data_IF_480765528611
#
_entry.id   IF_480765528611
#
_cell.length_a   1.000
_cell.length_b   1.000
_cell.length_c   1.000
_cell.angle_alpha   90.00
_cell.angle_beta   90.00
_cell.angle_gamma   90.00
#
_symmetry.space_group_name_H-M   'P 1'
#
loop_
_entity.id
_entity.type
_entity.pdbx_description
1 polymer ?
#
# COMPACT_ATOMS: atom_id res chain seq x y z
N UNK A 1 -3.94 43.84 -20.09
CA UNK A 1 -4.48 42.55 -21.06
C UNK A 1 -3.73 41.80 -19.93
N UNK A 2 -4.61 40.71 -19.89
CA UNK A 2 -3.95 39.52 -19.03
C UNK A 2 -3.73 38.76 -19.83
N UNK A 3 -2.00 38.00 -19.83
CA UNK A 3 -2.03 37.32 -20.51
C UNK A 3 -2.72 35.67 -20.18
N UNK A 4 -3.46 35.48 -21.00
CA UNK A 4 -4.04 33.62 -20.96
C UNK A 4 -2.41 32.88 -20.77
N UNK A 5 -1.74 32.19 -19.40
CA UNK A 5 -0.86 31.27 -19.72
C UNK A 5 -1.92 30.03 -20.42
N UNK A 6 -1.22 29.63 -21.74
CA UNK A 6 -1.11 28.23 -22.00
C UNK A 6 -1.92 26.77 -21.24
N UNK A 7 -2.50 26.50 -20.95
CA UNK A 7 -2.74 25.47 -20.37
C UNK A 7 -1.65 24.32 -20.72
N UNK A 8 -1.23 23.96 -19.55
CA UNK A 8 0.14 22.95 -19.58
C UNK A 8 -0.30 21.36 -20.06
N UNK A 9 0.14 21.27 -21.20
CA UNK A 9 -0.05 19.58 -21.56
C UNK A 9 -1.39 19.41 -22.30
N UNK A 10 -1.65 19.69 -23.10
CA UNK A 10 -2.84 19.26 -23.81
C UNK A 10 -2.47 17.61 -23.68
N UNK A 11 -3.82 17.04 -22.88
CA UNK A 11 -4.35 15.98 -22.36
C UNK A 11 -4.05 14.61 -23.07
N UNK A 12 -3.09 13.56 -22.39
CA UNK A 12 -2.70 12.41 -22.82
C UNK A 12 -3.88 11.45 -23.24
N UNK A 13 -4.06 11.68 -25.09
CA UNK A 13 -5.54 11.32 -25.18
C UNK A 13 -5.95 9.92 -25.17
N UNK A 14 -6.82 9.82 -24.81
CA UNK A 14 -7.05 8.46 -24.08
C UNK A 14 -7.28 7.38 -25.14
N UNK A 15 -6.94 7.72 -26.09
CA UNK A 15 -6.03 6.50 -27.05
C UNK A 15 -5.28 6.18 -26.84
N UNK A 16 -3.94 6.99 -26.22
CA UNK A 16 -2.69 6.82 -25.82
C UNK A 16 -2.86 6.33 -24.82
N UNK A 17 -3.75 6.07 -24.08
CA UNK A 17 -3.40 5.63 -22.83
C UNK A 17 -3.80 4.01 -23.20
N UNK A 18 -4.55 3.74 -24.12
CA UNK A 18 -5.70 2.44 -24.12
C UNK A 18 -4.35 1.60 -24.90
N UNK A 19 -3.82 2.42 -26.07
CA UNK A 19 -2.53 2.07 -26.62
C UNK A 19 -1.20 1.66 -25.45
N UNK A 20 -1.04 2.27 -24.58
CA UNK A 20 0.16 1.98 -23.95
C UNK A 20 -0.32 0.97 -22.91
N UNK A 21 -1.39 0.32 -22.38
CA UNK A 21 -2.12 -0.63 -21.63
C UNK A 21 -1.86 -1.97 -22.53
N UNK A 22 -2.29 -1.71 -24.05
CA UNK A 22 -2.24 -2.88 -25.01
C UNK A 22 -0.71 -3.52 -25.12
N UNK A 23 -0.05 -2.92 -25.07
CA UNK A 23 1.52 -2.68 -25.34
C UNK A 23 2.06 -3.60 -24.07
N UNK A 24 1.77 -2.93 -23.06
CA UNK A 24 2.17 -3.41 -21.73
C UNK A 24 1.94 -4.64 -21.67
N UNK A 25 0.51 -5.33 -22.07
CA UNK A 25 0.00 -6.35 -21.79
C UNK A 25 0.85 -7.55 -22.72
N UNK A 26 0.63 -6.88 -23.92
CA UNK A 26 1.53 -7.88 -24.79
C UNK A 26 3.57 -8.32 -24.55
N UNK A 27 3.84 -7.11 -23.57
CA UNK A 27 5.18 -7.20 -23.05
C UNK A 27 5.01 -7.86 -21.68
N UNK A 28 3.77 -8.03 -21.05
CA UNK A 28 4.00 -8.94 -19.66
C UNK A 28 3.38 -10.62 -20.14
N UNK A 29 2.99 -10.88 -21.49
CA UNK A 29 2.93 -12.16 -22.02
C UNK A 29 3.76 -12.59 -23.10
N UNK A 30 4.37 -12.13 -23.40
CA UNK A 30 6.02 -12.30 -24.22
C UNK A 30 7.16 -13.08 -23.18
N UNK A 31 6.62 -14.16 -23.45
CA UNK A 31 7.83 -14.84 -22.80
C UNK A 31 9.24 -15.29 -23.44
N UNK A 32 9.17 -14.07 -24.72
CA UNK A 32 10.67 -14.31 -25.10
C UNK A 32 11.30 -12.92 -24.43
N UNK A 33 10.72 -11.70 -23.63
CA UNK A 33 10.95 -10.74 -23.48
C UNK A 33 11.71 -11.14 -21.65
N UNK A 34 12.46 -10.10 -21.30
CA UNK A 34 13.19 -10.50 -20.52
C UNK A 34 12.36 -10.26 -18.89
N UNK A 35 12.51 -11.19 -17.72
CA UNK A 35 12.05 -10.63 -16.83
C UNK A 35 11.59 -9.85 -16.05
N UNK A 36 12.97 -9.07 -16.23
CA UNK A 36 12.71 -7.37 -15.85
C UNK A 36 12.18 -6.99 -16.24
N UNK A 37 11.71 -6.74 -17.75
CA UNK A 37 10.65 -6.01 -18.65
C UNK A 37 8.84 -6.54 -18.18
N UNK A 38 9.32 -7.71 -18.33
CA UNK A 38 7.83 -7.87 -17.70
C UNK A 38 7.04 -8.04 -16.23
N UNK A 39 8.41 -7.77 -15.30
CA UNK A 39 8.21 -6.85 -13.86
C UNK A 39 7.75 -5.36 -13.94
N UNK A 40 8.90 -4.81 -14.94
CA UNK A 40 8.34 -3.42 -15.40
C UNK A 40 7.08 -2.99 -15.81
N UNK A 41 6.75 -3.75 -16.74
CA UNK A 41 5.94 -3.74 -17.38
C UNK A 41 3.97 -3.91 -16.17
N UNK A 42 3.99 -4.38 -15.69
CA UNK A 42 3.34 -5.12 -14.80
C UNK A 42 3.21 -4.40 -13.43
N UNK A 43 3.92 -2.99 -13.44
CA UNK A 43 4.27 -2.18 -12.17
C UNK A 43 3.38 -1.36 -12.76
N UNK A 44 4.03 -0.56 -14.38
CA UNK A 44 2.92 -0.03 -14.70
C UNK A 44 1.78 0.26 -15.28
N UNK A 45 1.44 -1.23 -15.53
CA UNK A 45 0.47 -1.61 -15.62
C UNK A 45 -0.61 -1.36 -14.20
N UNK A 46 -0.14 -1.54 -13.22
CA UNK A 46 -0.79 -1.29 -12.01
C UNK A 46 -0.79 0.31 -11.73
N UNK A 47 0.09 0.82 -11.93
CA UNK A 47 0.26 2.47 -11.81
C UNK A 47 -1.02 2.95 -12.70
N UNK A 48 -1.40 2.85 -13.73
CA UNK A 48 -2.27 3.41 -14.99
C UNK A 48 -3.56 2.72 -14.66
N UNK A 49 -3.92 1.54 -13.99
CA UNK A 49 -5.19 1.41 -13.18
C UNK A 49 -5.45 2.15 -11.72
N UNK A 50 -6.23 2.94 -11.62
CA UNK A 50 -6.85 3.83 -10.70
C UNK A 50 -7.27 3.14 -9.34
N UNK A 51 -7.91 1.67 -9.94
CA UNK A 51 -8.54 0.99 -8.74
C UNK A 51 -7.29 -0.17 -8.36
N UNK A 52 -6.42 -0.18 -9.02
CA UNK A 52 -5.21 -1.32 -7.97
C UNK A 52 -4.11 -0.28 -7.85
N UNK A 53 -4.28 1.02 -7.45
CA UNK A 53 -3.70 2.04 -6.68
C UNK A 53 -3.82 1.34 -5.06
N UNK A 54 -2.87 0.88 -4.15
CA UNK A 54 -2.56 0.50 -2.89
C UNK A 54 -3.29 1.95 -2.28
N UNK A 55 -4.25 2.67 -1.94
CA UNK A 55 -5.00 3.53 -1.18
C UNK A 55 -4.01 3.82 -0.13
N UNK A 56 -3.44 5.17 -0.15
CA UNK A 56 -2.13 5.17 0.97
C UNK A 56 -3.04 5.28 2.17
N UNK A 57 -4.20 5.61 2.66
CA UNK A 57 -5.03 4.90 3.92
C UNK A 57 -4.49 3.57 4.35
N UNK A 58 -4.65 2.14 3.53
CA UNK A 58 -4.46 1.30 3.03
C UNK A 58 -2.67 0.74 3.87
N UNK A 59 -1.62 1.32 3.18
CA UNK A 59 -0.31 1.58 3.62
C UNK A 59 0.54 2.00 4.66
N UNK A 60 -0.78 2.95 5.30
CA UNK A 60 -0.44 3.75 6.22
C UNK A 60 -1.18 2.64 7.44
N UNK A 61 -1.98 2.03 7.55
CA UNK A 61 -2.08 0.82 8.49
C UNK A 61 -1.24 0.05 8.44
N UNK A 62 -1.11 -1.03 7.59
CA UNK A 62 -0.22 -1.87 7.25
C UNK A 62 1.12 -1.24 8.18
N UNK A 63 1.37 -0.12 8.00
CA UNK A 63 3.14 0.08 8.44
C UNK A 63 2.92 0.57 9.75
N UNK A 64 1.50 1.02 10.36
CA UNK A 64 0.99 1.13 11.85
C UNK A 64 1.41 -0.13 12.63
N UNK A 65 0.48 -1.04 11.65
CA UNK A 65 0.61 -2.69 12.29
C UNK A 65 1.63 -3.10 12.35
N UNK A 66 2.88 -3.42 11.41
CA UNK A 66 4.68 -3.09 11.76
C UNK A 66 4.99 -3.08 12.78
N UNK A 67 4.88 -1.59 13.27
CA UNK A 67 4.99 -0.93 14.52
C UNK A 67 4.62 -1.47 15.67
N UNK A 68 3.37 -1.90 15.58
CA UNK A 68 3.12 -2.47 17.00
C UNK A 68 3.42 -3.96 17.23
N UNK A 69 3.24 -4.76 15.83
CA UNK A 69 4.09 -6.09 16.23
C UNK A 69 5.25 -6.77 16.50
N UNK A 70 5.65 -4.87 16.86
CA UNK A 70 7.50 -4.90 17.46
C UNK A 70 7.48 -4.46 19.01
N UNK A 71 6.43 -4.16 19.40
CA UNK A 71 6.42 -3.35 21.05
C UNK A 71 6.03 -4.34 21.88
N UNK A 72 7.15 -5.14 22.69
CA UNK A 72 6.90 -6.01 23.86
C UNK A 72 5.88 -5.11 25.01
N UNK A 73 4.76 -5.83 25.68
CA UNK A 73 4.03 -5.83 26.11
C UNK A 73 4.61 -5.03 27.37
N UNK A 74 4.12 -3.20 27.67
CA UNK A 74 5.06 -2.57 28.52
C UNK A 74 5.21 -3.65 29.50
N UNK A 75 6.01 -3.36 30.63
CA UNK A 75 6.44 -4.56 31.74
C UNK A 75 5.47 -3.07 32.59
N UNK A 76 4.48 -4.36 33.43
CA UNK A 76 3.95 -3.44 34.23
C UNK A 76 4.49 -3.25 35.71
N UNK A 77 4.43 -2.00 36.14
CA UNK A 77 5.25 -1.32 37.60
C UNK A 77 5.04 -2.71 38.59
N UNK A 78 5.42 -3.05 39.71
CA UNK A 78 5.45 -4.61 40.37
C UNK A 78 3.99 -4.22 41.31
N UNK A 79 3.51 -2.62 41.43
CA UNK A 79 2.43 -2.73 42.53
C UNK A 79 1.34 -3.27 41.44
N UNK A 80 1.01 -2.71 40.05
CA UNK A 80 -0.04 -2.88 39.82
C UNK A 80 0.04 -4.76 39.21
N UNK A 81 1.11 -5.68 38.78
CA UNK A 81 1.25 -6.80 38.85
C UNK A 81 0.80 -7.60 40.14
N UNK A 82 0.68 -6.70 41.35
CA UNK A 82 0.45 -7.49 42.30
C UNK A 82 -1.40 -7.40 42.15
N UNK A 83 -1.68 -6.31 41.75
CA UNK A 83 -3.24 -6.30 41.66
C UNK A 83 -3.72 -7.28 40.78
N UNK A 84 -3.01 -7.17 39.32
CA UNK A 84 -3.04 -8.05 38.79
C UNK A 84 -3.38 -9.79 39.07
N UNK A 85 -2.36 -9.62 39.51
CA UNK A 85 -2.30 -11.55 40.25
C UNK A 85 -3.43 -11.45 41.29
N UNK A 86 -3.78 -10.76 41.92
CA UNK A 86 -4.82 -10.67 43.36
C UNK A 86 -6.29 -11.05 42.47
N UNK A 87 -6.44 -10.05 41.01
CA UNK A 87 -8.28 -10.28 40.47
C UNK A 87 -7.89 -11.50 40.12
N UNK A 88 -7.12 -11.84 39.25
CA UNK A 88 -6.91 -13.63 38.37
C UNK A 88 -7.10 -14.15 39.32
N UNK A 89 -6.64 -14.76 40.68
CA UNK A 89 -6.51 -15.25 41.39
C UNK A 89 -7.91 -15.49 42.10
N UNK A 90 -9.05 -14.38 42.14
CA UNK A 90 -9.76 -14.37 42.62
C UNK A 90 -11.27 -14.87 41.21
N UNK A 91 -10.85 -14.61 40.31
CA UNK A 91 -11.66 -15.23 38.73
C UNK A 91 -11.60 -16.36 38.47
N UNK A 92 -11.07 -16.86 39.24
CA UNK A 92 -10.22 -18.99 39.44
C UNK A 92 -11.48 -19.29 40.20
N UNK A 93 -11.49 -18.35 41.54
CA UNK A 93 -12.33 -19.15 42.62
C UNK A 93 -14.05 -19.46 42.27
N UNK A 94 -14.17 -18.83 41.39
CA UNK A 94 -15.90 -18.43 40.83
C UNK A 94 -15.95 -19.76 39.60
#
# INVERSE_FOLDING_TARGET
>A
MIEKKTSPISEHKHEDVVHLRKVLLEIVDDDTCTKKDRIEASKLLLRTHHSLQIDKSVTATANAQAKFANLSPPKLKPALQETLRGLLKNAKSS
#
